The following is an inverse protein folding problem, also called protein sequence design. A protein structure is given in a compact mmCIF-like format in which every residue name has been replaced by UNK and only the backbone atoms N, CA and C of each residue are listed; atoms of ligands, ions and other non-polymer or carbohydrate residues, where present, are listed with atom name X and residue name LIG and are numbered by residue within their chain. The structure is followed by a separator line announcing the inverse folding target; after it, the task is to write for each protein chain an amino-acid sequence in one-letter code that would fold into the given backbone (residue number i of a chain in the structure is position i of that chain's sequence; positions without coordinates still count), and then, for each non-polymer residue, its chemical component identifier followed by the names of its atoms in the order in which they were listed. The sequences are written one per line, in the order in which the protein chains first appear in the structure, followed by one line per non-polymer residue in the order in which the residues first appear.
data_IF_855881534101
#
_entry.id   IF_855881534101
#
_cell.length_a   1.000
_cell.length_b   1.000
_cell.length_c   1.000
_cell.angle_alpha   90.00
_cell.angle_beta   90.00
_cell.angle_gamma   90.00
#
_symmetry.space_group_name_H-M   'P 1'
#
loop_
_entity.id
_entity.type
_entity.pdbx_description
1 polymer ?
#
# COMPACT_ATOMS: atom_id res chain seq x y z
N UNK A 1 -10.85 -14.20 -5.24
CA UNK A 1 -11.05 -12.96 -6.01
C UNK A 1 -10.09 -12.24 -5.98
N UNK A 2 -9.04 -11.49 -7.26
CA UNK A 2 -8.28 -10.60 -7.21
C UNK A 2 -8.80 -9.57 -6.19
N UNK A 3 -7.26 -9.53 -5.09
CA UNK A 3 -7.10 -8.14 -4.65
C UNK A 3 -7.24 -6.90 -5.91
N UNK A 4 -7.68 -5.92 -5.02
CA UNK A 4 -8.40 -4.74 -5.41
C UNK A 4 -7.21 -4.19 -4.66
N UNK A 5 -6.00 -3.06 -5.38
CA UNK A 5 -4.98 -1.76 -4.86
C UNK A 5 -5.87 -0.66 -5.53
N UNK A 6 -6.14 0.16 -4.40
CA UNK A 6 -6.00 1.51 -4.66
C UNK A 6 -5.76 2.58 -4.10
N UNK A 7 -4.42 3.42 -5.06
CA UNK A 7 -4.27 4.39 -4.23
C UNK A 7 -4.98 5.63 -3.98
N UNK A 8 -5.06 5.93 -2.56
CA UNK A 8 -6.04 6.91 -2.00
C UNK A 8 -5.54 8.66 -1.86
N UNK A 9 -6.30 9.37 -3.03
CA UNK A 9 -5.42 10.45 -3.03
C UNK A 9 -5.17 11.28 -1.18
N UNK A 10 -3.71 11.88 -1.06
CA UNK A 10 -3.76 12.22 -0.45
C UNK A 10 -3.44 10.73 1.42
N UNK A 11 -3.12 10.08 0.64
CA UNK A 11 -3.90 8.76 1.34
C UNK A 11 -2.87 7.47 1.36
N UNK A 12 -3.30 6.13 1.59
CA UNK A 12 -2.23 4.91 1.48
C UNK A 12 -2.63 4.62 0.37
N UNK A 13 -2.49 3.53 0.18
CA UNK A 13 -2.15 2.16 -0.59
C UNK A 13 -3.46 1.33 0.05
N UNK A 14 -4.53 1.19 -0.46
CA UNK A 14 -6.06 0.65 0.20
C UNK A 14 -5.66 -1.06 -0.55
N UNK A 15 -5.47 -2.05 0.16
CA UNK A 15 -5.97 -3.42 -0.68
C UNK A 15 -7.04 -3.94 -0.12
N UNK A 16 -7.86 -4.47 -0.70
CA UNK A 16 -8.77 -5.32 -0.49
C UNK A 16 -8.75 -6.37 -1.20
N UNK A 17 -9.57 -7.53 -0.75
CA UNK A 17 -9.91 -9.01 -1.33
C UNK A 17 -8.97 -10.14 -0.60
N UNK A 18 -8.41 -11.10 -1.56
CA UNK A 18 -7.73 -12.34 -0.83
C UNK A 18 -6.25 -11.72 -1.09
N UNK A 19 -5.52 -11.62 -0.15
CA UNK A 19 -3.95 -11.26 -0.21
C UNK A 19 -3.21 -11.79 1.13
N UNK A 20 -1.99 -12.18 0.96
CA UNK A 20 -0.77 -12.36 1.80
C UNK A 20 0.31 -10.36 1.61
N UNK A 21 0.61 -10.57 2.98
CA UNK A 21 1.78 -9.87 3.28
C UNK A 21 2.96 -10.43 3.65
N UNK A 22 3.59 -10.55 3.13
CA UNK A 22 5.34 -10.88 4.09
C UNK A 22 6.39 -9.83 3.71
N UNK A 23 7.24 -10.33 4.67
CA UNK A 23 8.61 -9.88 5.19
C UNK A 23 9.37 -10.27 3.95
N UNK A 24 10.94 -9.65 3.40
CA UNK A 24 11.60 -10.17 2.47
C UNK A 24 12.04 -11.41 2.89
N UNK A 25 11.83 -12.38 3.58
CA UNK A 25 12.08 -13.68 4.44
C UNK A 25 11.28 -14.78 4.06
N UNK A 26 10.11 -13.98 3.39
CA UNK A 26 8.49 -14.86 3.13
C UNK A 26 7.72 -14.97 4.02
N UNK A 27 8.12 -14.09 5.39
CA UNK A 27 7.30 -14.57 7.12
C UNK A 27 5.88 -14.21 6.71
N UNK A 28 4.92 -13.99 6.42
CA UNK A 28 3.16 -14.03 6.91
C UNK A 28 3.49 -13.18 7.87
N UNK A 29 2.93 -11.78 7.91
CA UNK A 29 2.51 -11.03 8.37
C UNK A 29 0.97 -11.42 9.04
N UNK A 30 0.54 -11.50 10.85
CA UNK A 30 -0.54 -11.66 11.34
C UNK A 30 -1.64 -10.87 11.42
N UNK A 31 -2.25 -10.50 9.84
CA UNK A 31 -3.48 -9.54 9.69
C UNK A 31 -5.04 -10.19 10.67
N UNK A 32 -4.75 -11.06 11.21
CA UNK A 32 -5.84 -11.25 12.03
C UNK A 32 -7.46 -11.20 12.00
N UNK A 33 -7.56 -11.79 10.54
CA UNK A 33 -8.40 -12.15 9.79
C UNK A 33 -9.22 -11.03 8.60
N UNK A 34 -8.30 -9.87 8.62
CA UNK A 34 -7.92 -8.78 8.12
C UNK A 34 -8.48 -9.26 6.40
N UNK A 35 -9.33 -8.87 5.48
CA UNK A 35 -9.58 -8.49 4.25
C UNK A 35 -9.16 -7.36 3.43
N UNK A 36 -9.28 -6.19 4.56
CA UNK A 36 -8.98 -4.78 4.25
C UNK A 36 -7.82 -4.24 4.87
N UNK A 37 -6.58 -3.91 3.93
CA UNK A 37 -5.33 -3.26 4.37
C UNK A 37 -5.15 -1.76 4.06
N UNK A 38 -4.77 -1.12 4.80
CA UNK A 38 -4.04 0.09 4.32
C UNK A 38 -2.01 0.02 4.47
N UNK A 39 -1.28 -0.07 3.38
CA UNK A 39 0.06 0.66 3.68
C UNK A 39 -0.07 1.74 3.32
N UNK A 40 1.09 2.23 3.90
CA UNK A 40 1.93 3.55 4.71
C UNK A 40 2.28 3.49 2.80
N UNK A 41 1.90 5.36 2.48
CA UNK A 41 2.52 5.75 1.41
C UNK A 41 3.30 7.19 1.42
N UNK A 42 2.72 7.87 2.83
CA UNK A 42 3.25 8.72 3.05
C UNK A 42 5.09 8.72 3.36
N UNK A 43 5.88 7.83 4.06
CA UNK A 43 6.55 7.94 4.57
C UNK A 43 6.51 8.27 6.12
N UNK A 44 5.70 8.11 6.81
CA UNK A 44 5.67 8.86 7.82
C UNK A 44 5.27 7.79 9.10
N UNK A 45 4.36 6.72 8.22
CA UNK A 45 3.71 5.84 9.72
C UNK A 45 5.01 5.23 10.83
N UNK A 46 4.08 4.84 11.69
CA UNK A 46 4.88 4.61 12.91
C UNK A 46 4.70 3.04 12.68
N UNK A 47 3.80 2.33 12.17
CA UNK A 47 3.58 0.91 12.44
C UNK A 47 3.89 0.56 11.33
N UNK A 48 4.74 1.01 10.23
CA UNK A 48 5.30 0.43 8.64
C UNK A 48 5.24 -0.88 8.75
N UNK A 49 4.75 -1.91 7.78
CA UNK A 49 4.63 -1.08 6.15
C UNK A 49 3.28 -0.57 6.14
N UNK A 50 2.64 -0.16 7.52
CA UNK A 50 0.82 -0.18 7.46
C UNK A 50 0.51 1.08 7.47
N UNK A 51 -0.39 1.73 7.54
CA UNK A 51 -0.55 2.85 7.62
C UNK A 51 -1.77 3.25 9.02
N UNK A 52 -0.98 4.38 9.46
CA UNK A 52 -1.40 4.28 11.11
C UNK A 52 -2.17 6.00 11.08
N UNK A 53 -2.18 6.23 9.54
CA UNK A 53 -3.32 8.11 9.75
C UNK A 53 -2.12 9.61 9.72
N UNK A 54 -0.73 8.88 10.03
CA UNK A 54 0.36 9.82 9.70
C UNK A 54 0.15 10.76 8.53
N UNK A 55 -0.13 10.55 7.46
CA UNK A 55 -0.77 11.34 6.27
C UNK A 55 -1.15 12.59 6.47
N UNK A 56 -2.13 12.32 7.36
CA UNK A 56 -2.89 13.64 7.84
C UNK A 56 -1.87 14.79 8.73
N UNK A 57 -1.48 14.21 9.25
CA UNK A 57 -0.41 15.13 10.40
C UNK A 57 0.61 15.46 9.48
N UNK A 58 1.22 14.85 8.84
CA UNK A 58 2.58 15.46 7.79
C UNK A 58 1.86 16.19 6.68
N UNK A 59 0.55 16.42 6.22
CA UNK A 59 -0.07 17.17 5.15
C UNK A 59 0.63 16.57 4.18
N UNK A 60 0.61 15.31 3.86
CA UNK A 60 0.69 14.15 2.52
C UNK A 60 -0.23 14.67 1.59
N UNK A 61 0.63 15.57 -0.20
CA UNK A 61 -0.09 15.91 -0.88
C UNK A 61 0.06 15.00 -2.10
N UNK A 62 -0.98 14.68 -2.95
CA UNK A 62 -0.86 13.51 -3.72
C UNK A 62 -1.93 12.98 -4.56
N UNK A 63 -2.32 13.89 -5.76
CA UNK A 63 -3.56 13.76 -6.04
C UNK A 63 -3.04 12.14 -7.61
N UNK A 64 -3.91 10.88 -7.00
CA UNK A 64 -3.40 9.54 -8.03
C UNK A 64 -4.40 10.00 -9.42
N UNK A 65 -4.04 9.38 -10.42
CA UNK A 65 -4.47 9.38 -11.44
C UNK A 65 -4.08 7.96 -12.67
N UNK A 66 -5.08 7.69 -13.28
CA UNK A 66 -4.57 6.18 -13.07
C UNK A 66 -3.75 6.37 -14.76
N UNK A 67 -2.84 5.83 -15.33
CA UNK A 67 -2.18 6.20 -16.58
C UNK A 67 -1.33 4.71 -17.02
N UNK A 68 -1.24 4.82 -17.53
CA UNK A 68 0.24 3.81 -18.56
C UNK A 68 1.35 3.97 -18.02
N UNK A 69 1.82 3.05 -18.15
CA UNK A 69 3.35 2.63 -17.37
C UNK A 69 4.22 2.33 -18.78
N UNK A 70 5.25 2.78 -18.72
CA UNK A 70 6.37 2.56 -19.73
C UNK A 70 6.05 1.43 -19.85
N UNK A 71 6.97 1.04 -20.90
CA UNK A 71 7.92 -0.39 -21.15
C UNK A 71 8.83 -0.99 -19.83
N UNK A 72 8.47 -2.15 -19.21
CA UNK A 72 9.68 -2.85 -18.43
C UNK A 72 11.18 -2.23 -19.20
N UNK A 73 12.07 -1.67 -18.33
CA UNK A 73 13.37 -1.79 -18.83
C UNK A 73 13.78 -3.63 -19.09
N UNK A 74 14.62 -3.62 -19.67
CA UNK A 74 15.13 -4.71 -20.07
C UNK A 74 16.07 -5.47 -18.77
N UNK A 75 16.33 -6.27 -18.47
CA UNK A 75 16.68 -7.01 -17.19
C UNK A 75 17.76 -7.64 -17.63
N UNK A 76 19.43 -6.27 -17.42
CA UNK A 76 20.90 -6.49 -17.41
C UNK A 76 21.29 -7.75 -17.37
#
# INVERSE_FOLDING_TARGET
MPAKITALNNGPIRVEGEFEIVDPSGAAFGLAGRTVISLCRCGHSENKPFCDGSHNRVGFSHTVEARELPPPKPKL
#
